data_IF_870545072309
#
_entry.id   IF_870545072309
#
_cell.length_a   1.000
_cell.length_b   1.000
_cell.length_c   1.000
_cell.angle_alpha   90.00
_cell.angle_beta   90.00
_cell.angle_gamma   90.00
#
_symmetry.space_group_name_H-M   'P 1'
#
loop_
_entity.id
_entity.type
_entity.pdbx_description
1 polymer ?
#
# COMPACT_ATOMS: atom_id res chain seq x y z
N UNK A 1 77.58 -51.43 59.02
CA UNK A 1 76.63 -50.47 58.09
C UNK A 1 76.65 -48.78 58.26
N UNK A 2 77.47 -48.14 57.39
CA UNK A 2 77.37 -46.69 57.85
C UNK A 2 75.71 -46.35 57.93
N UNK A 3 75.76 -45.14 58.95
CA UNK A 3 74.71 -44.14 59.24
C UNK A 3 74.28 -43.61 57.74
N UNK A 4 74.94 -43.32 56.98
CA UNK A 4 75.06 -43.13 55.52
C UNK A 4 74.78 -43.79 54.45
N UNK A 5 74.33 -44.78 54.66
CA UNK A 5 73.85 -46.57 54.02
C UNK A 5 72.79 -46.50 54.39
N UNK A 6 72.50 -46.03 55.38
CA UNK A 6 70.67 -45.96 56.15
C UNK A 6 70.38 -44.92 55.58
N UNK A 7 70.86 -43.92 55.32
CA UNK A 7 69.91 -42.48 55.17
C UNK A 7 69.73 -42.77 53.53
N UNK A 8 70.14 -43.63 52.78
CA UNK A 8 70.69 -43.69 51.64
C UNK A 8 68.89 -44.51 50.51
N UNK A 9 68.24 -45.14 52.11
CA UNK A 9 67.06 -45.63 51.56
C UNK A 9 66.08 -45.36 52.08
N UNK A 10 66.49 -44.81 53.05
CA UNK A 10 65.50 -43.71 53.94
C UNK A 10 64.58 -42.30 53.52
N UNK A 11 65.78 -41.96 52.70
CA UNK A 11 65.44 -40.19 52.46
C UNK A 11 64.53 -40.77 50.78
N UNK A 12 64.75 -41.32 50.07
CA UNK A 12 64.40 -41.69 48.92
C UNK A 12 61.99 -42.00 49.53
N UNK A 13 62.43 -43.32 50.08
CA UNK A 13 61.12 -43.35 50.45
C UNK A 13 60.15 -42.47 51.36
N UNK A 14 60.74 -41.50 52.00
CA UNK A 14 60.30 -40.55 52.44
C UNK A 14 59.36 -39.66 51.91
N UNK A 15 60.59 -39.02 50.56
CA UNK A 15 60.28 -38.29 50.17
C UNK A 15 59.54 -38.61 48.71
N UNK A 16 58.82 -39.58 48.71
CA UNK A 16 57.97 -40.75 48.04
C UNK A 16 56.49 -40.16 48.59
N UNK A 17 56.51 -40.34 49.86
CA UNK A 17 55.46 -40.23 50.69
C UNK A 17 54.66 -38.90 50.66
N UNK A 18 55.62 -38.07 51.05
CA UNK A 18 55.41 -36.52 51.13
C UNK A 18 55.07 -36.27 49.95
N UNK A 19 55.79 -36.66 48.65
CA UNK A 19 55.09 -35.92 47.36
C UNK A 19 54.02 -36.66 47.16
N UNK A 20 53.37 -37.91 47.35
CA UNK A 20 52.22 -38.60 47.33
C UNK A 20 50.94 -37.85 47.96
N UNK A 21 51.64 -36.91 49.37
CA UNK A 21 50.58 -36.01 49.99
C UNK A 21 50.15 -35.49 49.39
N UNK A 22 51.44 -34.19 49.03
CA UNK A 22 51.42 -32.95 48.40
C UNK A 22 50.50 -33.04 47.18
N UNK A 23 50.44 -34.30 46.25
CA UNK A 23 49.66 -34.84 45.30
C UNK A 23 48.08 -34.58 45.73
N UNK A 24 47.85 -35.19 46.32
CA UNK A 24 46.76 -35.84 46.98
C UNK A 24 46.01 -34.61 47.37
N UNK A 25 46.36 -33.69 48.48
CA UNK A 25 46.50 -32.40 48.87
C UNK A 25 45.56 -31.24 47.47
N UNK A 26 47.04 -31.22 46.33
CA UNK A 26 46.36 -30.42 45.30
C UNK A 26 45.39 -31.29 44.47
N UNK A 27 45.09 -32.06 44.64
CA UNK A 27 44.04 -33.09 43.50
C UNK A 27 42.60 -32.41 44.06
N UNK A 28 42.85 -32.46 45.85
CA UNK A 28 41.77 -31.94 46.84
C UNK A 28 40.96 -30.09 46.25
N UNK A 29 41.77 -30.08 46.85
CA UNK A 29 41.61 -28.45 46.42
C UNK A 29 41.44 -27.83 44.60
N UNK A 30 41.82 -29.04 43.81
CA UNK A 30 41.36 -28.49 42.28
C UNK A 30 40.20 -28.91 42.46
N UNK A 31 39.52 -30.47 42.64
CA UNK A 31 38.79 -30.87 42.88
C UNK A 31 37.24 -29.90 43.80
N UNK A 32 37.52 -28.98 44.73
CA UNK A 32 36.50 -28.61 45.30
C UNK A 32 36.27 -26.81 44.63
N UNK A 33 37.37 -26.43 44.30
CA UNK A 33 38.04 -24.92 43.17
C UNK A 33 36.28 -25.74 42.14
N UNK A 34 36.95 -26.37 41.49
CA UNK A 34 35.79 -26.89 40.07
C UNK A 34 34.88 -26.94 40.47
N UNK A 35 34.26 -28.14 41.79
CA UNK A 35 33.14 -27.91 42.22
C UNK A 35 32.30 -26.93 42.89
N UNK A 36 32.90 -25.90 43.41
CA UNK A 36 32.12 -24.78 43.75
C UNK A 36 32.01 -23.95 42.73
N UNK A 37 33.11 -23.41 41.61
CA UNK A 37 32.75 -22.98 40.01
C UNK A 37 31.30 -23.52 39.47
N UNK A 38 31.50 -24.72 39.31
CA UNK A 38 30.27 -25.66 38.76
C UNK A 38 29.28 -24.96 39.28
N UNK A 39 28.89 -25.18 40.79
CA UNK A 39 27.70 -24.94 41.59
C UNK A 39 27.64 -23.70 41.39
N UNK A 40 28.13 -22.70 41.31
CA UNK A 40 28.08 -20.99 40.72
C UNK A 40 27.12 -20.90 39.40
N UNK A 41 27.84 -21.33 38.26
CA UNK A 41 27.52 -21.20 36.92
C UNK A 41 26.54 -22.25 36.80
N UNK A 42 25.69 -22.86 37.08
CA UNK A 42 24.52 -23.99 37.91
C UNK A 42 23.56 -22.74 38.41
N UNK A 43 23.80 -22.12 39.56
CA UNK A 43 23.06 -21.26 39.74
C UNK A 43 22.87 -19.76 38.80
N UNK A 44 23.46 -19.44 38.37
CA UNK A 44 23.33 -18.18 37.43
C UNK A 44 22.78 -18.40 36.15
N UNK A 45 23.14 -19.59 35.77
CA UNK A 45 23.32 -19.94 34.09
C UNK A 45 21.87 -20.51 34.14
N UNK A 46 21.13 -20.88 34.57
CA UNK A 46 19.64 -21.85 34.71
C UNK A 46 18.70 -20.76 34.78
N UNK A 47 18.52 -19.82 35.92
CA UNK A 47 17.76 -18.59 35.98
C UNK A 47 17.55 -17.75 35.24
N UNK A 48 18.87 -17.27 34.35
CA UNK A 48 19.36 -16.42 33.23
C UNK A 48 18.80 -16.84 32.09
N UNK A 49 18.99 -17.65 31.70
CA UNK A 49 18.74 -18.96 30.50
C UNK A 49 16.90 -18.77 30.60
N UNK A 50 16.37 -19.11 31.18
CA UNK A 50 14.86 -19.02 31.66
C UNK A 50 14.14 -18.29 31.48
N UNK A 51 15.24 -16.56 32.24
CA UNK A 51 15.03 -14.89 31.95
C UNK A 51 14.69 -15.08 30.26
N UNK A 52 15.77 -15.60 29.70
CA UNK A 52 16.55 -15.30 28.70
C UNK A 52 15.44 -15.71 27.47
N UNK A 53 14.65 -16.96 27.70
CA UNK A 53 13.49 -17.96 26.78
C UNK A 53 12.18 -16.57 26.78
N UNK A 54 11.90 -16.28 28.54
CA UNK A 54 11.06 -15.86 28.41
C UNK A 54 10.62 -14.46 27.92
N UNK A 55 11.70 -13.21 28.03
CA UNK A 55 11.97 -12.49 27.48
C UNK A 55 11.93 -12.66 25.89
N UNK A 56 12.89 -13.74 24.92
CA UNK A 56 12.69 -13.88 23.67
C UNK A 56 11.31 -14.43 23.21
N UNK A 57 10.92 -15.20 24.49
CA UNK A 57 8.94 -14.94 23.88
C UNK A 57 8.23 -14.10 23.63
N UNK A 58 8.44 -13.24 24.26
CA UNK A 58 7.52 -12.02 24.73
C UNK A 58 7.59 -10.90 23.69
N UNK A 59 9.35 -11.04 23.70
CA UNK A 59 9.31 -10.13 22.00
C UNK A 59 9.12 -10.72 20.62
N UNK A 60 9.23 -11.67 20.59
CA UNK A 60 8.76 -12.73 19.63
C UNK A 60 7.33 -12.74 19.35
N UNK A 61 6.02 -12.81 20.33
CA UNK A 61 5.03 -12.54 19.96
C UNK A 61 4.85 -10.95 19.73
N UNK A 62 5.32 -10.04 20.44
CA UNK A 62 5.06 -8.81 20.16
C UNK A 62 5.13 -8.33 18.67
N UNK A 63 6.66 -8.93 18.24
CA UNK A 63 6.75 -8.79 16.55
C UNK A 63 5.63 -9.07 15.68
N UNK A 64 5.38 -11.08 16.07
CA UNK A 64 4.07 -10.98 15.41
C UNK A 64 3.18 -10.44 15.61
N UNK A 65 2.57 -10.17 16.70
CA UNK A 65 1.47 -8.98 16.64
C UNK A 65 1.17 -7.99 15.62
N UNK A 66 2.45 -7.23 15.89
CA UNK A 66 2.42 -6.15 15.40
C UNK A 66 2.83 -6.25 13.79
N UNK A 67 3.24 -7.20 12.78
CA UNK A 67 3.46 -7.81 12.23
C UNK A 67 1.58 -7.87 11.01
N UNK A 68 1.35 -8.49 12.15
CA UNK A 68 0.02 -9.06 11.96
C UNK A 68 -1.17 -7.76 11.37
N UNK A 69 -0.66 -6.99 12.72
CA UNK A 69 -1.87 -5.70 13.12
C UNK A 69 -1.27 -4.85 11.37
N UNK A 70 0.47 -4.71 11.16
CA UNK A 70 0.47 -3.81 10.23
C UNK A 70 -0.41 -4.51 8.76
N UNK A 71 -0.26 -5.73 8.50
CA UNK A 71 -0.60 -6.64 8.06
C UNK A 71 -2.33 -6.83 7.17
N UNK A 72 -2.90 -6.49 8.64
CA UNK A 72 -4.38 -6.19 8.43
C UNK A 72 -4.83 -4.64 7.85
N UNK A 73 -4.26 -3.85 8.48
CA UNK A 73 -4.65 -2.70 8.27
C UNK A 73 -4.21 -1.99 6.92
N UNK A 74 -3.15 -2.61 5.87
CA UNK A 74 -2.65 -2.85 5.02
C UNK A 74 -3.35 -3.62 4.20
N UNK A 75 -4.35 -4.61 4.42
CA UNK A 75 -5.51 -5.09 3.64
C UNK A 75 -6.66 -4.07 4.01
N UNK A 76 -6.59 -3.67 4.60
CA UNK A 76 -7.73 -2.98 4.40
C UNK A 76 -7.38 -1.65 3.85
N UNK A 77 -6.59 -1.11 3.96
CA UNK A 77 -6.45 0.09 3.22
C UNK A 77 -6.54 0.02 1.77
N UNK A 78 -6.40 -1.30 1.28
CA UNK A 78 -6.09 -1.61 -0.22
C UNK A 78 -7.07 -1.87 -0.87
N UNK A 79 -8.48 -2.41 0.46
CA UNK A 79 -9.41 -2.85 0.15
C UNK A 79 -10.29 -1.76 0.18
N UNK A 80 -9.83 -0.40 0.88
CA UNK A 80 -10.76 0.23 1.08
C UNK A 80 -10.69 1.31 -0.28
N UNK A 81 -9.07 1.53 -0.71
CA UNK A 81 -8.87 1.90 -1.56
C UNK A 81 -9.37 1.54 -3.59
N UNK A 82 -9.71 0.18 -3.57
CA UNK A 82 -10.05 -0.67 -4.25
C UNK A 82 -11.72 -0.45 -4.33
N UNK A 83 -12.33 -0.33 -3.23
CA UNK A 83 -13.86 -0.22 -3.21
C UNK A 83 -14.05 1.43 -3.50
N UNK A 84 -13.51 2.63 -2.89
CA UNK A 84 -13.52 4.06 -3.21
C UNK A 84 -13.26 4.08 -4.64
N UNK A 85 -12.09 3.74 -5.00
CA UNK A 85 -11.38 3.45 -7.03
C UNK A 85 -12.96 3.18 -7.76
N UNK A 86 -13.74 2.37 -7.24
CA UNK A 86 -14.90 1.95 -7.77
C UNK A 86 -15.55 2.41 -7.63
N UNK A 87 -16.36 3.82 -6.52
CA UNK A 87 -17.01 4.67 -6.70
C UNK A 87 -16.60 5.65 -7.40
N UNK A 88 -15.20 6.07 -7.39
CA UNK A 88 -14.76 7.19 -8.11
C UNK A 88 -14.82 6.97 -9.50
N UNK A 89 -14.89 5.87 -10.14
CA UNK A 89 -14.89 5.73 -11.56
C UNK A 89 -16.03 5.58 -11.71
N UNK A 90 -17.00 5.19 -11.24
CA UNK A 90 -18.45 5.11 -11.63
C UNK A 90 -19.29 6.79 -11.37
N UNK A 91 -18.34 7.74 -10.66
CA UNK A 91 -18.57 8.92 -10.63
C UNK A 91 -18.28 9.73 -12.11
N UNK A 92 -17.22 9.36 -12.43
CA UNK A 92 -16.16 9.78 -13.44
C UNK A 92 -17.26 9.47 -14.84
N UNK A 93 -17.70 8.29 -15.28
CA UNK A 93 -18.34 7.49 -15.54
C UNK A 93 -19.70 8.17 -16.15
N UNK A 94 -20.39 8.65 -14.96
CA UNK A 94 -21.49 9.41 -14.72
C UNK A 94 -21.44 10.72 -15.01
N UNK A 95 -20.08 11.01 -14.86
CA UNK A 95 -20.19 12.78 -15.16
C UNK A 95 -19.70 13.02 -16.83
N UNK A 96 -18.97 11.76 -17.19
CA UNK A 96 -18.84 11.43 -18.77
C UNK A 96 -19.93 11.18 -19.56
N UNK A 97 -21.08 10.50 -18.93
CA UNK A 97 -22.39 9.77 -19.70
C UNK A 97 -23.40 11.39 -19.49
N UNK A 98 -22.99 12.38 -18.53
CA UNK A 98 -23.62 13.61 -18.43
C UNK A 98 -23.55 14.66 -20.14
N UNK A 99 -21.96 14.44 -19.57
CA UNK A 99 -21.64 15.19 -20.77
C UNK A 99 -22.18 14.89 -22.55
N UNK A 100 -21.96 13.76 -22.36
CA UNK A 100 -22.58 12.97 -23.99
C UNK A 100 -24.09 13.51 -24.44
N UNK A 101 -24.89 12.84 -23.19
CA UNK A 101 -26.22 13.53 -23.16
C UNK A 101 -26.40 15.05 -23.69
N UNK A 102 -25.67 15.89 -22.93
CA UNK A 102 -25.81 17.26 -23.01
C UNK A 102 -25.12 17.43 -24.30
N UNK A 103 -23.90 17.01 -24.97
CA UNK A 103 -24.22 17.14 -26.47
C UNK A 103 -24.61 16.83 -27.16
N UNK A 104 -25.69 15.36 -27.24
CA UNK A 104 -26.54 15.32 -27.77
C UNK A 104 -27.87 15.66 -28.09
N UNK A 105 -28.11 16.61 -26.95
CA UNK A 105 -29.11 17.45 -26.93
C UNK A 105 -29.04 18.54 -27.57
N UNK A 106 -27.46 19.11 -27.41
CA UNK A 106 -27.55 20.87 -27.86
C UNK A 106 -27.32 20.14 -29.31
N UNK A 107 -26.59 19.63 -29.88
CA UNK A 107 -26.77 19.28 -31.49
C UNK A 107 -28.03 19.02 -31.68
N UNK A 108 -28.76 18.53 -31.54
CA UNK A 108 -30.23 18.05 -31.82
C UNK A 108 -31.12 19.47 -32.18
N UNK A 109 -30.33 20.56 -31.26
CA UNK A 109 -31.50 21.50 -30.68
C UNK A 109 -30.71 22.76 -32.09
N UNK A 110 -29.84 22.72 -32.14
CA UNK A 110 -28.52 23.16 -33.30
C UNK A 110 -29.29 23.00 -34.55
N UNK A 111 -28.92 21.36 -34.88
CA UNK A 111 -29.48 20.90 -36.26
C UNK A 111 -30.98 21.17 -36.69
N UNK A 112 -32.00 21.28 -35.53
CA UNK A 112 -33.47 21.68 -35.95
C UNK A 112 -33.57 23.00 -36.31
N UNK A 113 -33.22 23.91 -35.17
CA UNK A 113 -33.21 25.14 -35.40
C UNK A 113 -32.36 26.42 -35.71
N UNK A 114 -30.91 25.87 -35.78
CA UNK A 114 -30.12 26.72 -35.44
C UNK A 114 -29.47 26.72 -36.87
N UNK A 115 -30.74 26.62 -38.10
CA UNK A 115 -30.65 26.98 -39.80
C UNK A 115 -30.29 28.99 -39.80
N UNK A 116 -30.56 29.76 -39.19
CA UNK A 116 -30.41 30.98 -38.92
C UNK A 116 -29.17 31.24 -38.20
N UNK A 117 -28.49 30.31 -37.34
CA UNK A 117 -27.81 30.69 -36.41
C UNK A 117 -28.57 30.67 -34.76
N UNK A 118 -28.01 30.31 -33.87
CA UNK A 118 -28.70 30.07 -32.13
C UNK A 118 -27.95 30.47 -31.51
N UNK A 119 -28.58 31.23 -30.54
CA UNK A 119 -27.61 31.95 -29.59
C UNK A 119 -27.41 30.67 -28.48
N UNK A 120 -26.41 30.24 -27.55
CA UNK A 120 -26.13 29.36 -26.62
C UNK A 120 -27.21 29.29 -25.55
N UNK A 121 -27.61 30.60 -25.19
CA UNK A 121 -29.09 30.80 -24.13
C UNK A 121 -30.28 30.23 -24.42
N UNK A 122 -30.82 30.47 -25.81
CA UNK A 122 -31.39 30.31 -26.64
C UNK A 122 -31.60 28.47 -26.09
N UNK A 123 -30.66 28.12 -26.65
CA UNK A 123 -30.23 26.56 -26.74
C UNK A 123 -30.81 25.90 -24.96
N UNK A 124 -30.35 26.85 -24.35
CA UNK A 124 -30.43 26.39 -22.66
C UNK A 124 -31.46 26.59 -22.36
N UNK A 125 -32.39 27.34 -22.51
CA UNK A 125 -33.93 27.45 -22.87
C UNK A 125 -34.59 26.52 -23.03
N UNK A 126 -33.89 26.19 -24.32
CA UNK A 126 -35.14 25.00 -25.22
C UNK A 126 -34.43 23.80 -24.30
N UNK A 127 -33.45 23.32 -24.39
CA UNK A 127 -33.34 21.70 -23.76
C UNK A 127 -33.54 21.92 -22.00
N UNK A 128 -33.66 23.02 -21.13
CA UNK A 128 -34.34 22.93 -20.09
C UNK A 128 -35.59 22.77 -20.06
N UNK A 129 -36.61 23.54 -20.86
CA UNK A 129 -38.27 23.39 -20.95
C UNK A 129 -38.51 21.98 -21.75
N UNK A 130 -37.43 21.16 -22.52
CA UNK A 130 -38.03 20.63 -23.31
C UNK A 130 -37.72 19.10 -21.88
N UNK A 131 -36.34 19.22 -21.44
CA UNK A 131 -36.49 18.34 -20.20
C UNK A 131 -37.24 17.91 -19.35
N UNK A 132 -37.56 19.59 -18.81
CA UNK A 132 -38.59 19.36 -17.55
C UNK A 132 -39.60 18.94 -18.22
N UNK A 133 -40.76 19.42 -19.06
CA UNK A 133 -41.57 18.84 -19.61
C UNK A 133 -42.00 16.83 -20.52
N UNK A 134 -40.61 16.35 -20.50
CA UNK A 134 -40.10 14.90 -20.73
C UNK A 134 -40.34 13.95 -19.36
N UNK A 135 -39.05 14.40 -18.80
CA UNK A 135 -39.47 13.69 -18.11
C UNK A 135 -39.35 14.51 -16.71
N UNK A 136 -39.91 15.54 -16.79
CA UNK A 136 -40.31 15.99 -14.87
C UNK A 136 -39.36 16.38 -13.76
N UNK A 137 -38.09 16.61 -14.09
CA UNK A 137 -37.07 17.03 -13.52
C UNK A 137 -36.12 18.89 -13.74
N UNK A 138 -36.29 19.08 -13.08
CA UNK A 138 -35.60 20.81 -13.24
C UNK A 138 -33.81 20.22 -13.32
N UNK A 139 -33.57 20.47 -14.56
CA UNK A 139 -31.78 19.92 -14.98
C UNK A 139 -31.38 21.45 -15.58
N UNK A 140 -30.41 21.55 -14.63
CA UNK A 140 -29.92 22.48 -14.86
C UNK A 140 -28.66 22.37 -16.06
N UNK A 141 -28.77 22.71 -17.15
CA UNK A 141 -28.13 22.26 -18.57
C UNK A 141 -27.04 23.46 -19.06
N UNK A 142 -25.96 22.42 -19.17
CA UNK A 142 -24.90 23.43 -19.64
C UNK A 142 -24.73 23.61 -21.11
N UNK A 143 -25.45 24.43 -21.83
CA UNK A 143 -25.31 24.50 -23.32
C UNK A 143 -23.92 24.61 -23.41
N UNK A 144 -23.05 25.92 -23.29
CA UNK A 144 -21.82 26.36 -23.49
C UNK A 144 -20.76 25.24 -23.38
N UNK A 145 -20.54 24.75 -23.06
CA UNK A 145 -19.94 23.80 -22.38
C UNK A 145 -19.84 22.46 -23.50
N UNK A 146 -21.17 21.71 -23.87
CA UNK A 146 -21.32 21.27 -24.91
C UNK A 146 -21.24 21.39 -26.21
N UNK A 147 -21.41 22.91 -26.30
CA UNK A 147 -21.45 23.20 -27.44
C UNK A 147 -20.19 24.04 -27.99
N UNK A 148 -19.09 24.09 -27.20
CA UNK A 148 -17.60 24.31 -27.17
C UNK A 148 -17.09 22.73 -27.59
N UNK A 149 -17.41 21.69 -27.03
CA UNK A 149 -16.98 20.16 -26.93
C UNK A 149 -17.21 20.05 -28.25
N UNK A 150 -18.61 19.86 -28.85
CA UNK A 150 -19.08 19.75 -30.45
C UNK A 150 -18.53 20.55 -31.75
N UNK A 151 -17.84 22.07 -30.80
CA UNK A 151 -17.07 22.71 -32.18
C UNK A 151 -15.70 22.01 -32.64
N UNK A 152 -15.23 21.47 -31.06
CA UNK A 152 -13.95 20.83 -30.96
C UNK A 152 -14.19 19.45 -31.79
N UNK A 153 -14.98 18.94 -32.26
CA UNK A 153 -15.49 17.47 -32.83
C UNK A 153 -15.55 17.87 -34.37
N UNK A 154 -16.02 19.38 -34.65
CA UNK A 154 -16.29 19.51 -35.98
C UNK A 154 -18.05 19.78 -36.24
N UNK A 155 -18.65 19.35 -35.17
CA UNK A 155 -20.16 18.81 -35.59
C UNK A 155 -20.97 20.26 -35.80
N UNK A 156 -20.42 21.24 -35.20
CA UNK A 156 -20.99 22.98 -35.21
C UNK A 156 -20.28 23.91 -35.89
N UNK A 157 -20.51 24.97 -36.02
CA UNK A 157 -19.69 26.13 -36.26
C UNK A 157 -20.28 26.98 -35.48
N UNK A 158 -19.24 28.07 -35.26
CA UNK A 158 -19.54 29.02 -34.44
C UNK A 158 -19.30 30.48 -35.55
N UNK A 159 -20.51 31.27 -35.20
CA UNK A 159 -19.85 32.32 -35.97
C UNK A 159 -20.31 33.79 -35.49
N UNK A 160 -19.74 34.54 -34.84
CA UNK A 160 -20.22 35.72 -33.69
C UNK A 160 -21.01 35.14 -32.51
N UNK A 161 -20.84 34.27 -31.91
CA UNK A 161 -21.31 33.80 -30.23
C UNK A 161 -22.70 33.14 -30.77
N UNK A 162 -22.86 32.87 -32.39
CA UNK A 162 -24.38 31.81 -33.32
C UNK A 162 -23.65 30.81 -33.56
N UNK A 163 -24.23 29.85 -33.41
CA UNK A 163 -23.81 28.17 -33.75
C UNK A 163 -25.14 27.69 -34.56
N UNK A 164 -24.74 26.95 -35.81
CA UNK A 164 -24.78 26.66 -36.82
C UNK A 164 -24.80 24.96 -37.30
N UNK A 165 -25.40 24.36 -37.31
CA UNK A 165 -24.95 22.69 -37.56
C UNK A 165 -24.56 22.82 -39.07
N UNK A 166 -23.53 21.97 -38.88
CA UNK A 166 -22.47 21.20 -40.18
C UNK A 166 -23.38 20.37 -40.39
N UNK A 167 -23.51 20.11 -41.95
CA UNK A 167 -24.46 19.04 -42.47
C UNK A 167 -23.28 17.85 -42.06
N UNK A 168 -23.97 16.70 -41.40
CA UNK A 168 -23.29 15.13 -41.84
C UNK A 168 -22.89 14.68 -42.41
N UNK A 169 -22.52 14.97 -44.08
CA UNK A 169 -21.71 14.37 -44.71
C UNK A 169 -20.41 14.63 -44.70
N UNK A 170 -20.58 16.56 -44.01
CA UNK A 170 -19.04 17.33 -44.28
C UNK A 170 -18.20 16.72 -42.99
N UNK A 171 -19.22 16.90 -41.94
CA UNK A 171 -18.48 16.38 -40.60
C UNK A 171 -17.95 15.13 -41.19
N UNK A 172 -18.36 14.02 -41.09
CA UNK A 172 -18.10 12.80 -41.05
C UNK A 172 -17.04 12.23 -42.21
N UNK A 173 -16.93 13.03 -43.58
CA UNK A 173 -15.84 13.61 -43.89
C UNK A 173 -14.21 14.06 -43.03
N UNK A 174 -14.72 14.91 -42.49
CA UNK A 174 -13.76 15.76 -41.68
C UNK A 174 -13.47 14.93 -40.98
N UNK A 175 -13.81 14.31 -39.99
CA UNK A 175 -13.67 13.47 -38.40
C UNK A 175 -13.28 12.24 -39.36
N UNK A 176 -13.51 11.51 -40.39
CA UNK A 176 -12.95 10.52 -40.94
C UNK A 176 -11.34 11.02 -41.40
N UNK A 177 -11.05 11.88 -42.06
CA UNK A 177 -9.98 12.19 -42.62
C UNK A 177 -8.97 12.48 -41.12
N UNK A 178 -9.36 13.33 -40.02
CA UNK A 178 -8.46 13.22 -38.99
C UNK A 178 -8.06 12.13 -38.08
N UNK A 179 -9.15 11.00 -38.16
CA UNK A 179 -8.63 9.97 -37.58
C UNK A 179 -8.10 9.20 -38.27
N UNK A 180 -7.89 9.48 -39.31
CA UNK A 180 -7.14 8.30 -40.10
C UNK A 180 -7.68 6.85 -40.77
N UNK A 181 -9.12 6.91 -40.33
CA UNK A 181 -9.92 5.93 -40.37
C UNK A 181 -9.90 5.91 -42.02
N UNK A 182 -9.65 4.73 -42.93
CA UNK A 182 -10.05 4.51 -44.44
C UNK A 182 -11.37 3.76 -44.59
#
# INVERSE_FOLDING_TARGET
MSLLDRGKIIIPALSGIVLSIVKIVRLMVAVTIFATLATFIQFWVIPAGIIYYVIKGFLSYQKTKDKYQLNLTRHLYFQNLDNNSGVLLRLLHEAEFQDYREMVIAYYIVWKYGKAGIDAEKIHQIAEKKLKETIHLDINFEAEDALAKLEKLGAIKNENETWFPLPMEETAKDIKNREGIN
#
